data_IF_756843160426
#
_entry.id   IF_756843160426
#
_cell.length_a   1.000
_cell.length_b   1.000
_cell.length_c   1.000
_cell.angle_alpha   90.00
_cell.angle_beta   90.00
_cell.angle_gamma   90.00
#
_symmetry.space_group_name_H-M   'P 1'
#
loop_
_entity.id
_entity.type
_entity.pdbx_description
1 polymer ?
#
# COMPACT_ATOMS: atom_id res chain seq x y z
N UNK A 1 8.74 63.83 -5.11
CA UNK A 1 9.90 63.22 -4.10
C UNK A 1 8.96 61.60 -4.33
N UNK A 2 9.87 61.05 -5.33
CA UNK A 2 9.39 59.25 -5.87
C UNK A 2 10.56 58.32 -4.39
N UNK A 3 9.44 57.47 -4.28
CA UNK A 3 9.94 56.63 -3.32
C UNK A 3 10.83 55.12 -3.96
N UNK A 4 11.29 54.51 -4.01
CA UNK A 4 12.14 53.63 -4.56
C UNK A 4 10.84 52.28 -3.98
N UNK A 5 10.83 51.67 -5.29
CA UNK A 5 9.96 50.12 -5.65
C UNK A 5 11.10 49.19 -4.77
N UNK A 6 10.88 48.54 -3.94
CA UNK A 6 11.64 47.12 -2.87
C UNK A 6 10.94 46.38 -3.77
N UNK A 7 12.10 45.48 -4.79
CA UNK A 7 11.53 44.88 -5.26
C UNK A 7 12.20 42.88 -4.19
N UNK A 8 11.01 42.33 -3.84
CA UNK A 8 11.11 41.46 -3.07
C UNK A 8 11.72 40.19 -3.65
N UNK A 9 12.62 40.07 -4.33
CA UNK A 9 12.95 38.71 -5.35
C UNK A 9 12.51 37.55 -4.01
N UNK A 10 11.64 36.61 -4.04
CA UNK A 10 11.07 35.44 -3.50
C UNK A 10 11.94 34.34 -4.01
N UNK A 11 12.66 33.91 -3.68
CA UNK A 11 13.85 32.91 -3.50
C UNK A 11 12.73 31.66 -3.56
N UNK A 12 12.15 31.08 -4.52
CA UNK A 12 11.72 30.12 -5.19
C UNK A 12 12.58 29.08 -4.01
N UNK A 13 12.69 28.45 -2.99
CA UNK A 13 12.98 27.19 -2.12
C UNK A 13 12.57 26.40 -2.96
N UNK A 14 13.05 25.94 -3.92
CA UNK A 14 12.88 24.23 -4.72
C UNK A 14 13.32 23.41 -3.83
N UNK A 15 12.71 22.91 -2.89
CA UNK A 15 13.15 21.85 -1.87
C UNK A 15 13.02 20.53 -2.92
N UNK A 16 14.11 20.47 -3.34
CA UNK A 16 14.69 19.49 -3.45
C UNK A 16 14.03 18.04 -2.91
N UNK A 17 12.97 17.57 -2.91
CA UNK A 17 12.34 16.27 -2.38
C UNK A 17 12.99 15.59 -3.33
N UNK A 18 14.23 15.00 -3.22
CA UNK A 18 14.81 13.92 -4.60
C UNK A 18 13.76 12.98 -3.83
N UNK A 19 13.04 12.48 -5.32
CA UNK A 19 12.24 11.41 -5.30
C UNK A 19 13.29 10.39 -5.35
N UNK A 20 13.06 9.41 -4.05
CA UNK A 20 14.35 8.17 -4.51
C UNK A 20 13.41 7.29 -4.80
N UNK A 21 13.39 7.13 -6.00
CA UNK A 21 12.94 6.07 -6.91
C UNK A 21 13.58 4.78 -6.41
N UNK A 22 12.98 3.25 -6.87
CA UNK A 22 13.35 2.34 -7.15
C UNK A 22 13.94 1.97 -8.12
N UNK A 23 15.45 1.49 -7.76
CA UNK A 23 16.32 1.11 -8.87
C UNK A 23 15.37 -0.39 -9.72
N UNK A 24 16.04 -0.18 -10.62
CA UNK A 24 15.35 -1.85 -11.91
C UNK A 24 15.71 -2.92 -10.83
N UNK A 25 16.94 -2.75 -10.52
CA UNK A 25 17.33 -4.49 -9.88
C UNK A 25 16.42 -4.65 -8.25
N UNK A 26 16.25 -3.02 -7.69
CA UNK A 26 15.40 -3.54 -6.42
C UNK A 26 13.56 -3.93 -6.64
N UNK A 27 13.31 -3.39 -7.89
CA UNK A 27 11.90 -3.84 -8.54
C UNK A 27 12.11 -5.29 -8.35
N UNK A 28 13.28 -5.86 -9.32
CA UNK A 28 13.03 -7.54 -9.85
C UNK A 28 13.43 -8.34 -8.50
N UNK A 29 14.56 -7.93 -8.19
CA UNK A 29 14.50 -8.51 -6.67
C UNK A 29 13.20 -8.27 -5.40
N UNK A 30 12.46 -7.73 -5.45
CA UNK A 30 10.90 -7.72 -4.77
C UNK A 30 10.22 -8.09 -5.32
N UNK A 31 9.88 -8.33 -6.86
CA UNK A 31 9.43 -9.08 -8.21
C UNK A 31 9.29 -10.65 -7.51
N UNK A 32 10.96 -11.36 -7.54
CA UNK A 32 11.41 -12.45 -7.31
C UNK A 32 11.00 -13.17 -5.89
N UNK A 33 11.26 -12.25 -4.78
CA UNK A 33 11.01 -12.79 -3.42
C UNK A 33 9.09 -13.20 -3.25
N UNK A 34 8.48 -11.97 -4.19
CA UNK A 34 6.97 -11.99 -3.93
C UNK A 34 7.16 -13.44 -4.50
N UNK A 35 7.23 -13.82 -5.51
CA UNK A 35 7.34 -15.20 -6.26
C UNK A 35 7.17 -16.42 -5.39
N UNK A 36 8.40 -16.30 -4.02
CA UNK A 36 9.08 -16.94 -3.06
C UNK A 36 7.83 -17.40 -2.28
N UNK A 37 7.19 -16.44 -1.80
CA UNK A 37 5.79 -16.47 -0.76
C UNK A 37 4.60 -16.54 -1.56
N UNK A 38 4.35 -16.36 -3.03
CA UNK A 38 3.05 -16.82 -3.51
C UNK A 38 3.39 -18.27 -3.74
N UNK A 39 4.41 -19.08 -3.94
CA UNK A 39 4.58 -20.09 -4.20
C UNK A 39 4.45 -21.29 -2.66
N UNK A 40 5.17 -20.50 -2.03
CA UNK A 40 4.98 -20.81 -0.07
C UNK A 40 3.96 -21.06 0.08
N UNK A 41 2.57 -19.99 -0.21
CA UNK A 41 1.11 -19.81 -0.11
C UNK A 41 -0.01 -20.62 -1.03
N UNK A 42 0.99 -21.98 -1.99
CA UNK A 42 -0.01 -22.38 -2.81
C UNK A 42 -0.31 -21.65 -4.01
N UNK A 43 -0.15 -20.99 -4.73
CA UNK A 43 -0.79 -19.70 -5.63
C UNK A 43 0.18 -20.58 -6.55
N UNK A 44 -0.74 -21.03 -7.88
CA UNK A 44 -0.20 -20.95 -8.77
C UNK A 44 -0.28 -20.19 -9.79
N UNK A 45 0.81 -19.85 -10.96
CA UNK A 45 0.83 -18.26 -12.33
C UNK A 45 1.53 -19.38 -12.94
N UNK A 46 1.10 -18.83 -14.09
CA UNK A 46 1.52 -18.79 -15.49
C UNK A 46 2.54 -17.82 -15.37
N UNK A 47 3.79 -17.81 -16.68
CA UNK A 47 4.54 -17.24 -16.76
C UNK A 47 4.21 -15.60 -16.74
N UNK A 48 3.14 -15.17 -17.80
CA UNK A 48 2.88 -14.01 -17.76
C UNK A 48 2.85 -13.82 -16.51
N UNK A 49 1.90 -14.03 -15.12
CA UNK A 49 1.41 -13.58 -14.41
C UNK A 49 2.41 -13.20 -13.33
N UNK A 50 3.49 -14.06 -13.36
CA UNK A 50 5.20 -14.29 -12.65
C UNK A 50 6.06 -12.38 -13.10
N UNK A 51 5.65 -12.36 -14.37
CA UNK A 51 5.83 -10.49 -14.79
C UNK A 51 5.60 -9.53 -14.45
N UNK A 52 4.08 -9.80 -14.40
CA UNK A 52 3.38 -8.69 -13.79
C UNK A 52 3.08 -8.08 -12.35
N UNK A 53 4.13 -8.53 -11.63
CA UNK A 53 3.59 -8.30 -10.29
C UNK A 53 4.00 -6.53 -10.55
N UNK A 54 3.21 -6.58 -9.56
CA UNK A 54 3.47 -4.58 -9.41
C UNK A 54 4.11 -4.10 -7.58
N UNK A 55 4.88 -4.25 -8.30
CA UNK A 55 5.98 -3.41 -6.59
C UNK A 55 5.44 -2.14 -6.29
N UNK A 56 4.67 -1.62 -5.06
CA UNK A 56 4.29 -0.50 -4.89
C UNK A 56 5.07 0.03 -3.57
N UNK A 57 5.88 0.52 -3.68
CA UNK A 57 6.44 1.55 -2.83
C UNK A 57 6.03 2.46 -2.14
N UNK A 58 5.28 3.10 -2.58
CA UNK A 58 4.41 4.24 -2.65
C UNK A 58 5.42 5.89 -2.46
N UNK A 59 6.46 5.16 -3.37
CA UNK A 59 7.80 6.96 -3.48
C UNK A 59 8.11 7.22 -1.69
N UNK A 60 7.76 6.46 -1.02
CA UNK A 60 8.32 6.46 0.28
C UNK A 60 9.55 5.96 0.36
N UNK A 61 10.55 5.40 -0.13
CA UNK A 61 11.98 4.83 -0.28
C UNK A 61 11.96 4.04 0.71
N UNK A 62 11.19 3.36 1.09
CA UNK A 62 11.47 2.73 2.43
C UNK A 62 10.59 0.91 2.05
N UNK A 63 10.98 0.53 0.62
CA UNK A 63 9.93 -0.44 0.63
C UNK A 63 10.39 -1.94 1.17
N UNK A 64 11.21 -1.92 2.25
CA UNK A 64 11.23 -3.01 3.32
C UNK A 64 10.15 -2.59 4.48
N UNK A 65 9.53 -1.77 4.85
CA UNK A 65 8.98 -1.21 5.86
C UNK A 65 7.52 -0.79 5.26
N UNK A 66 7.55 -0.34 4.46
CA UNK A 66 6.52 0.19 3.43
C UNK A 66 6.11 -0.12 2.13
N UNK A 67 5.03 -0.84 1.82
CA UNK A 67 5.15 -1.15 0.48
C UNK A 67 3.98 -2.96 0.49
N UNK A 68 3.83 -2.87 -1.30
CA UNK A 68 3.27 -3.99 -1.26
C UNK A 68 3.62 -4.91 -2.40
N UNK A 69 3.72 -5.90 -2.92
CA UNK A 69 3.86 -6.63 -4.13
C UNK A 69 2.50 -7.24 -4.62
N UNK A 70 1.90 -6.51 -5.61
CA UNK A 70 0.70 -6.82 -6.25
C UNK A 70 0.44 -7.13 -7.41
N UNK A 71 -0.18 -9.00 -7.47
CA UNK A 71 -0.23 -9.09 -8.97
C UNK A 71 -2.25 -9.25 -8.94
N UNK A 72 -2.51 -8.54 -10.07
CA UNK A 72 -3.72 -8.47 -10.38
C UNK A 72 -4.09 -9.48 -11.27
N UNK A 73 -5.46 -9.81 -11.15
CA UNK A 73 -5.43 -11.32 -11.67
C UNK A 73 -6.29 -11.07 -12.77
N UNK A 74 -7.33 -10.27 -12.25
CA UNK A 74 -8.33 -9.29 -13.74
C UNK A 74 -8.89 -7.76 -12.51
N UNK A 75 -9.02 -7.05 -13.46
CA UNK A 75 -9.84 -6.06 -12.96
C UNK A 75 -11.11 -5.85 -14.44
N UNK A 76 -12.53 -5.64 -13.72
CA UNK A 76 -13.18 -5.49 -14.84
C UNK A 76 -14.24 -3.87 -14.51
N UNK A 77 -15.53 -4.32 -15.11
CA UNK A 77 -15.81 -3.05 -14.36
C UNK A 77 -16.90 -3.46 -13.10
N UNK A 78 -16.93 -4.30 -13.00
CA UNK A 78 -17.79 -5.10 -11.36
C UNK A 78 -16.93 -5.49 -10.42
N UNK A 79 -15.90 -6.48 -10.48
CA UNK A 79 -15.13 -7.09 -9.65
C UNK A 79 -13.54 -6.74 -10.49
N UNK A 80 -12.91 -7.43 -9.23
CA UNK A 80 -11.13 -7.34 -9.39
C UNK A 80 -10.87 -8.19 -8.35
N UNK A 81 -9.33 -8.81 -8.69
CA UNK A 81 -9.24 -10.34 -8.00
C UNK A 81 -7.22 -9.84 -8.15
N UNK A 82 -6.65 -10.21 -6.95
CA UNK A 82 -5.69 -9.65 -6.53
C UNK A 82 -5.21 -10.82 -5.66
N UNK A 83 -3.50 -10.76 -5.81
CA UNK A 83 -3.17 -11.25 -4.72
C UNK A 83 -1.68 -10.03 -3.56
N UNK A 84 -1.85 -9.38 -3.03
CA UNK A 84 -0.89 -8.93 -2.11
C UNK A 84 0.29 -9.82 -1.46
N UNK A 85 0.96 -9.39 -1.98
CA UNK A 85 2.75 -10.33 -0.66
C UNK A 85 3.20 -9.02 0.69
N UNK A 86 3.14 -9.08 1.66
CA UNK A 86 4.27 -7.94 2.08
C UNK A 86 5.27 -8.99 2.78
N UNK A 87 6.41 -8.15 2.91
CA UNK A 87 7.38 -8.73 3.28
C UNK A 87 7.23 -8.93 5.00
N UNK A 88 8.02 -9.84 5.62
CA UNK A 88 8.09 -9.42 7.18
C UNK A 88 8.11 -7.75 7.44
N UNK A 89 6.88 -7.68 8.45
CA UNK A 89 6.81 -6.72 9.10
C UNK A 89 6.48 -5.38 8.28
N UNK A 90 6.21 -5.32 6.58
CA UNK A 90 6.05 -4.54 5.77
C UNK A 90 4.20 -4.01 6.34
N UNK A 91 4.65 -2.88 5.59
CA UNK A 91 2.93 -2.05 5.89
C UNK A 91 2.50 -1.96 5.15
N UNK A 92 1.12 -2.05 4.33
CA UNK A 92 0.47 -1.13 3.21
C UNK A 92 0.26 0.19 3.99
N UNK A 93 0.22 1.28 3.35
CA UNK A 93 0.87 2.22 4.00
C UNK A 93 -1.44 3.02 4.31
N UNK A 94 -1.83 3.63 5.62
CA UNK A 94 -2.90 4.05 5.57
C UNK A 94 -3.99 4.19 4.21
N UNK A 95 -4.79 4.15 3.57
CA UNK A 95 -5.48 4.48 2.39
C UNK A 95 -7.17 4.33 2.84
N UNK A 96 -8.05 4.87 2.43
CA UNK A 96 -9.20 4.63 1.76
C UNK A 96 -9.48 4.81 0.34
N UNK A 97 -10.73 3.75 -0.04
CA UNK A 97 -11.38 4.04 -2.00
C UNK A 97 -12.26 4.95 -1.59
N UNK A 98 -12.08 6.47 -1.73
CA UNK A 98 -13.43 7.27 -2.20
C UNK A 98 -14.61 7.24 -3.06
N UNK A 99 -15.44 7.22 -2.71
CA UNK A 99 -16.66 7.29 -4.00
C UNK A 99 -16.39 8.39 -4.84
N UNK A 100 -16.51 7.79 -6.11
CA UNK A 100 -16.59 8.63 -7.48
C UNK A 100 -17.82 9.09 -8.17
N UNK A 101 -18.32 10.02 -7.92
CA UNK A 101 -19.70 9.98 -8.72
C UNK A 101 -20.64 9.36 -8.43
N UNK A 102 -21.23 8.46 -8.90
CA UNK A 102 -22.54 7.57 -8.80
C UNK A 102 -21.89 6.25 -7.83
N UNK A 103 -20.12 5.93 -7.78
CA UNK A 103 -19.57 5.06 -7.48
C UNK A 103 -19.66 5.28 -5.94
N UNK A 104 -19.99 4.93 -4.85
CA UNK A 104 -19.91 4.57 -3.39
C UNK A 104 -18.18 4.33 -2.65
N UNK A 105 -17.26 4.07 -3.96
CA UNK A 105 -16.21 3.44 -3.35
C UNK A 105 -15.61 1.97 -3.06
N UNK A 106 -14.81 1.57 -3.49
CA UNK A 106 -14.37 0.01 -3.87
C UNK A 106 -14.92 -0.63 -2.01
N UNK A 107 -15.45 -1.95 -2.27
CA UNK A 107 -15.77 -2.61 -1.14
C UNK A 107 -14.84 -3.79 -1.50
N UNK A 108 -14.00 -4.46 -0.24
CA UNK A 108 -12.76 -5.03 -0.68
C UNK A 108 -12.97 -6.12 0.53
N UNK A 109 -12.71 -7.42 -0.16
CA UNK A 109 -11.95 -8.61 1.27
C UNK A 109 -11.00 -8.57 1.03
N UNK A 110 -10.55 -8.98 2.25
CA UNK A 110 -9.05 -9.24 2.29
C UNK A 110 -9.23 -10.75 3.23
N UNK A 111 -8.68 -12.01 2.47
CA UNK A 111 -8.53 -13.03 3.07
C UNK A 111 -7.00 -13.46 3.05
N UNK A 112 -6.63 -13.64 3.93
CA UNK A 112 -5.10 -14.51 4.44
C UNK A 112 -4.99 -15.84 3.81
N UNK A 113 -4.34 -16.04 2.93
CA UNK A 113 -3.66 -17.31 2.49
C UNK A 113 -2.45 -18.28 3.38
N UNK A 114 -1.21 -17.19 3.67
CA UNK A 114 -0.21 -17.38 4.09
C UNK A 114 0.21 -16.17 5.43
N UNK A 115 0.88 -16.49 6.46
CA UNK A 115 1.39 -15.88 7.29
C UNK A 115 0.29 -14.95 8.12
N UNK A 116 0.77 -14.24 8.20
CA UNK A 116 -0.30 -12.79 10.23
C UNK A 116 -0.41 -11.34 9.51
N UNK A 117 -1.83 -11.53 9.86
CA UNK A 117 -1.93 -10.02 9.19
C UNK A 117 -2.38 -9.07 10.09
N UNK A 118 -1.73 -8.61 10.47
CA UNK A 118 -2.68 -6.96 11.19
C UNK A 118 -3.41 -5.94 10.76
N UNK A 119 -4.78 -6.37 11.13
CA UNK A 119 -5.55 -4.72 10.13
C UNK A 119 -6.28 -4.24 11.15
N UNK A 120 -5.88 -2.57 10.96
CA UNK A 120 -6.70 -1.58 10.94
C UNK A 120 -7.70 -0.83 10.75
N UNK A 121 -8.45 -0.75 11.10
CA UNK A 121 -9.98 -0.03 10.78
C UNK A 121 -10.53 0.97 12.02
N UNK A 122 -11.19 1.96 11.78
CA UNK A 122 -11.49 2.85 12.75
C UNK A 122 -12.57 2.08 13.63
N UNK A 123 -12.42 2.40 15.01
CA UNK A 123 -13.17 1.57 15.98
C UNK A 123 -12.20 1.91 17.40
N UNK A 124 -12.83 1.25 18.49
CA UNK A 124 -12.09 1.51 19.91
C UNK A 124 -10.58 0.68 19.71
N UNK A 125 -9.60 1.90 19.54
CA UNK A 125 -8.43 1.11 19.50
C UNK A 125 -7.45 0.24 20.56
N UNK A 126 -6.72 -0.44 20.38
CA UNK A 126 -6.01 -2.37 20.85
C UNK A 126 -5.54 -1.17 21.86
N UNK A 127 -5.21 -1.61 23.06
CA UNK A 127 -4.06 -1.37 24.01
C UNK A 127 -3.16 -1.96 23.77
N UNK A 128 -2.66 -2.67 22.98
CA UNK A 128 -1.36 -3.35 22.87
C UNK A 128 -1.85 -3.60 21.18
N UNK A 129 -1.22 -2.80 20.43
CA UNK A 129 -1.46 -3.35 19.30
C UNK A 129 -0.01 -3.91 18.86
N UNK A 130 -0.23 -5.31 18.09
CA UNK A 130 0.97 -5.91 17.27
C UNK A 130 1.83 -4.80 16.26
N UNK A 131 0.97 -4.11 15.35
CA UNK A 131 1.53 -3.21 14.59
C UNK A 131 2.87 -2.42 15.19
N UNK A 132 3.68 -2.15 14.23
CA UNK A 132 5.18 -1.62 14.70
C UNK A 132 4.79 -0.38 13.53
N UNK A 133 4.93 0.56 13.43
CA UNK A 133 5.19 1.83 12.90
C UNK A 133 6.45 2.20 12.97
N UNK A 134 7.39 2.49 11.57
CA UNK A 134 8.59 2.91 11.75
C UNK A 134 8.83 4.01 12.50
N UNK A 135 9.73 4.76 13.35
CA UNK A 135 10.12 5.99 13.38
C UNK A 135 9.54 6.85 12.90
N UNK A 136 8.54 7.76 13.57
CA UNK A 136 8.84 9.07 12.68
C UNK A 136 7.51 9.33 11.87
N UNK A 137 6.54 8.16 11.64
CA UNK A 137 5.68 8.02 11.01
C UNK A 137 4.50 7.97 11.20
N UNK A 138 4.17 8.08 12.84
CA UNK A 138 3.22 7.67 13.69
C UNK A 138 2.00 8.65 13.13
N UNK A 139 2.25 10.04 12.53
CA UNK A 139 1.17 10.81 12.19
C UNK A 139 0.14 10.22 11.38
N UNK A 140 0.90 9.42 10.25
CA UNK A 140 0.34 8.88 8.99
C UNK A 140 -0.48 8.14 9.27
N UNK A 141 -0.40 7.50 10.41
CA UNK A 141 -1.72 6.27 10.57
C UNK A 141 -2.48 6.78 11.58
N UNK A 142 -3.68 6.88 11.73
CA UNK A 142 -5.16 7.69 12.62
C UNK A 142 -5.85 6.67 13.18
N UNK A 143 -5.78 5.12 12.44
CA UNK A 143 -6.89 4.03 12.95
C UNK A 143 -6.38 3.02 13.72
N UNK A 144 -6.54 2.68 14.95
CA UNK A 144 -5.77 1.57 15.30
C UNK A 144 -6.43 0.33 16.46
N UNK A 145 -7.98 0.48 16.17
CA UNK A 145 -8.65 -1.20 16.03
C UNK A 145 -8.11 -2.33 15.23
N UNK A 146 -7.42 -3.21 15.94
CA UNK A 146 -6.59 -3.99 15.18
C UNK A 146 -7.74 -5.08 15.05
N UNK A 147 -7.28 -5.88 14.14
CA UNK A 147 -7.97 -6.90 13.67
C UNK A 147 -6.87 -8.09 13.45
N UNK A 148 -6.78 -9.08 14.16
CA UNK A 148 -5.76 -10.20 13.89
C UNK A 148 -6.22 -11.44 12.44
N UNK A 149 -5.77 -11.61 11.49
CA UNK A 149 -6.27 -12.16 10.52
C UNK A 149 -4.84 -13.42 10.63
N UNK A 150 -5.40 -14.70 10.25
CA UNK A 150 -4.09 -16.16 10.42
C UNK A 150 -5.24 -16.55 8.80
N UNK A 151 -3.99 -17.70 8.61
CA UNK A 151 -4.59 -18.63 7.25
C UNK A 151 -6.17 -19.45 7.18
N UNK A 152 -6.94 -18.67 6.22
CA UNK A 152 -8.57 -18.87 6.22
C UNK A 152 -9.33 -17.59 6.74
N UNK A 153 -8.99 -16.33 7.95
CA UNK A 153 -9.68 -15.83 8.17
C UNK A 153 -9.91 -14.78 7.18
N UNK A 154 -10.86 -13.89 7.06
CA UNK A 154 -11.15 -12.21 6.37
C UNK A 154 -11.92 -11.65 6.67
N UNK A 155 -11.80 -10.75 6.13
CA UNK A 155 -12.38 -9.15 6.52
C UNK A 155 -12.93 -8.78 5.06
N UNK A 156 -14.12 -7.89 5.84
CA UNK A 156 -14.73 -7.02 4.62
C UNK A 156 -14.97 -5.86 4.98
N UNK A 157 -13.78 -4.95 3.95
CA UNK A 157 -13.52 -3.60 4.28
C UNK A 157 -15.00 -2.65 3.53
N UNK A 158 -15.31 -2.12 4.30
CA UNK A 158 -16.50 -1.14 3.44
C UNK A 158 -16.17 -0.49 2.74
N UNK A 159 -17.24 0.30 1.61
CA UNK A 159 -16.47 1.37 0.87
C UNK A 159 -15.94 2.41 1.43
N UNK A 160 -15.00 3.45 1.70
CA UNK A 160 -14.66 4.45 1.79
C UNK A 160 -13.93 4.47 3.88
N UNK A 161 -14.12 3.20 4.39
CA UNK A 161 -13.59 2.86 5.16
C UNK A 161 -11.71 3.12 5.31
N UNK A 162 -11.56 4.05 6.13
CA UNK A 162 -10.04 4.32 6.24
C UNK A 162 -9.26 2.79 6.97
N UNK A 163 -8.04 2.70 6.37
CA UNK A 163 -7.64 1.42 6.55
C UNK A 163 -6.15 1.23 6.28
N UNK A 164 -5.06 0.57 7.08
CA UNK A 164 -4.16 0.00 6.77
C UNK A 164 -3.98 -1.26 7.24
N UNK A 165 -2.80 -2.03 7.02
CA UNK A 165 -2.81 -3.21 7.62
C UNK A 165 -1.29 -3.50 7.29
N UNK A 166 -0.70 -4.82 8.29
CA UNK A 166 1.27 -4.96 8.22
C UNK A 166 1.10 -6.17 8.27
N UNK A 167 1.83 -6.78 7.60
CA UNK A 167 2.36 -8.67 7.77
C UNK A 167 2.98 -8.73 9.16
N UNK A 168 2.78 -10.05 9.91
CA UNK A 168 3.41 -10.61 10.88
C UNK A 168 5.11 -10.48 10.82
N UNK A 169 5.67 -11.38 11.65
CA UNK A 169 7.53 -11.28 11.55
C UNK A 169 7.47 -12.61 10.60
N UNK A 170 6.55 -13.15 9.43
CA UNK A 170 7.06 -14.05 8.97
C UNK A 170 6.83 -13.81 7.37
N UNK A 171 6.13 -12.18 7.25
CA UNK A 171 5.34 -11.74 6.38
C UNK A 171 4.21 -12.33 6.01
N UNK A 172 3.36 -12.22 4.75
CA UNK A 172 2.26 -12.60 4.08
C UNK A 172 1.22 -12.62 3.01
N UNK A 173 0.71 -13.48 2.71
CA UNK A 173 -0.16 -13.35 1.36
C UNK A 173 -1.30 -13.54 1.48
N UNK A 174 -2.16 -12.61 0.61
CA UNK A 174 -3.00 -12.02 1.15
C UNK A 174 -4.42 -12.47 -0.28
N UNK A 175 -5.02 -12.96 -0.48
CA UNK A 175 -6.37 -13.24 -1.61
C UNK A 175 -7.25 -11.59 -1.49
N UNK A 176 -6.77 -10.48 -1.71
CA UNK A 176 -7.61 -9.55 -2.62
C UNK A 176 -9.13 -9.88 -3.09
N UNK A 177 -10.05 -9.36 -3.00
CA UNK A 177 -11.23 -9.27 -3.72
C UNK A 177 -11.77 -7.93 -3.49
N UNK A 178 -12.15 -7.47 -4.57
CA UNK A 178 -13.14 -6.06 -4.47
C UNK A 178 -14.27 -6.30 -5.96
N UNK A 179 -15.26 -5.14 -5.24
CA UNK A 179 -15.47 -4.25 -6.56
C UNK A 179 -14.71 -4.07 -7.21
N UNK A 180 -14.89 -2.77 -8.33
CA UNK A 180 -13.80 -2.59 -9.69
C UNK A 180 -12.93 -2.14 -8.75
N UNK A 181 -11.49 -2.39 -8.60
CA UNK A 181 -10.44 -1.77 -8.10
C UNK A 181 -9.95 -0.26 -9.27
N UNK A 182 -9.66 0.94 -8.78
CA UNK A 182 -9.71 2.47 -9.08
C UNK A 182 -8.11 2.90 -8.39
N UNK A 183 -7.48 2.10 -8.06
CA UNK A 183 -5.99 2.22 -6.91
C UNK A 183 -5.38 3.46 -7.30
N UNK A 184 -5.29 4.17 -8.57
CA UNK A 184 -4.68 5.41 -8.22
C UNK A 184 -5.63 6.12 -7.62
N UNK A 185 -6.76 6.03 -7.48
CA UNK A 185 -7.53 7.36 -6.96
C UNK A 185 -7.98 7.04 -5.33
N UNK A 186 -6.80 5.85 -5.04
CA UNK A 186 -6.83 5.99 -3.45
C UNK A 186 -6.79 7.03 -2.45
N UNK A 187 -7.28 7.32 -1.33
CA UNK A 187 -7.03 8.22 -0.77
C UNK A 187 -5.90 8.26 0.19
N UNK A 188 -5.09 8.48 0.75
CA UNK A 188 -3.54 8.28 1.50
C UNK A 188 -3.68 9.39 2.78
N UNK A 189 -3.73 8.66 4.12
CA UNK A 189 -3.16 9.63 5.69
C UNK A 189 -1.97 10.32 5.01
N UNK A 190 -0.79 9.59 4.54
CA UNK A 190 0.61 10.31 4.04
C UNK A 190 0.14 10.89 3.17
N UNK A 191 0.75 12.49 2.98
CA UNK A 191 0.57 13.24 1.95
C UNK A 191 1.97 13.02 1.20
N UNK A 192 2.73 12.32 1.44
CA UNK A 192 3.94 11.93 0.38
C UNK A 192 3.87 10.63 -0.28
N UNK A 193 3.13 9.79 -0.15
CA UNK A 193 2.45 8.55 -0.80
C UNK A 193 1.87 9.06 -2.42
N UNK A 194 2.60 8.54 -3.50
CA UNK A 194 2.32 8.14 -4.74
C UNK A 194 2.60 6.99 -5.01
N UNK A 195 0.78 6.51 -5.15
CA UNK A 195 0.42 4.94 -5.61
C UNK A 195 1.18 4.87 -6.87
N UNK A 196 2.27 5.66 -7.80
CA UNK A 196 2.20 5.01 -8.92
C UNK A 196 3.90 5.35 -8.55
N UNK A 197 4.95 3.64 -8.48
CA UNK A 197 5.84 3.35 -8.25
C UNK A 197 6.48 3.89 -9.08
N UNK A 198 8.06 5.08 -9.04
CA UNK A 198 8.69 5.11 -10.14
C UNK A 198 9.92 4.81 -10.13
N UNK A 199 10.49 4.23 -11.19
CA UNK A 199 11.44 3.57 -11.33
C UNK A 199 12.86 4.24 -11.93
N UNK A 200 13.78 3.98 -11.49
CA UNK A 200 15.01 5.22 -11.90
C UNK A 200 15.50 4.35 -13.20
N UNK A 201 15.71 5.36 -14.23
CA UNK A 201 16.24 4.96 -15.22
C UNK A 201 17.64 4.30 -15.29
N UNK A 202 18.46 3.09 -15.19
CA UNK A 202 20.41 3.07 -14.98
C UNK A 202 20.55 3.76 -16.31
#
# INVERSE_FOLDING_TARGET
MRLPAVLFKIKRVESNIGWRMLTKKQYREAQRRALEYMFKAGVVLSEKEKENINVADFCLSDLEHQGGQILTFFNTSRLSAKIIVLFPWQILPEHWHPAMGEDIGKEEVMRVRWGEVYLYVPGEPALQPKGKIPPGEEANFTVWHEIILTPGDQYIIPPQTIHWFQAGRDGAVIDDYSSTARDLQDGFTNHRVVRETKIANE
#
